data_IF_855721293077
#
_entry.id   IF_855721293077
#
_cell.length_a   1.000
_cell.length_b   1.000
_cell.length_c   1.000
_cell.angle_alpha   90.00
_cell.angle_beta   90.00
_cell.angle_gamma   90.00
#
_symmetry.space_group_name_H-M   'P 1'
#
loop_
_entity.id
_entity.type
_entity.pdbx_description
1 polymer ?
#
# COMPACT_ATOMS: atom_id res chain seq x y z
N UNK A 1 42.91 -40.01 15.54
CA UNK A 1 41.80 -39.62 15.25
C UNK A 1 40.21 -39.73 15.00
N UNK A 2 40.22 -40.75 15.44
CA UNK A 2 38.67 -41.96 14.62
C UNK A 2 37.93 -42.47 15.97
N UNK A 3 37.93 -42.26 17.21
CA UNK A 3 37.24 -42.73 18.63
C UNK A 3 36.20 -41.38 18.73
N UNK A 4 36.27 -40.47 19.14
CA UNK A 4 35.68 -39.48 19.37
C UNK A 4 34.10 -38.92 18.78
N UNK A 5 34.29 -39.54 17.20
CA UNK A 5 33.42 -39.30 16.89
C UNK A 5 32.19 -40.30 16.63
N UNK A 6 32.74 -41.45 17.20
CA UNK A 6 31.72 -42.78 16.88
C UNK A 6 30.38 -42.54 18.21
N UNK A 7 31.38 -42.46 19.16
CA UNK A 7 30.30 -41.91 20.84
C UNK A 7 29.01 -41.01 20.94
N UNK A 8 29.53 -39.86 20.11
CA UNK A 8 28.24 -38.80 19.94
C UNK A 8 27.36 -39.19 19.18
N UNK A 9 27.22 -40.44 17.79
CA UNK A 9 26.58 -40.88 16.97
C UNK A 9 25.77 -41.77 17.68
N UNK A 10 26.09 -42.78 18.83
CA UNK A 10 24.85 -43.40 19.47
C UNK A 10 23.96 -42.63 20.47
N UNK A 11 25.08 -41.69 21.17
CA UNK A 11 23.74 -40.65 21.96
C UNK A 11 22.86 -40.19 21.83
N UNK A 12 22.61 -39.92 20.31
CA UNK A 12 21.60 -39.09 19.40
C UNK A 12 20.50 -39.94 18.87
N UNK A 13 20.85 -41.27 19.12
CA UNK A 13 20.27 -41.95 18.26
C UNK A 13 18.80 -42.88 19.37
N UNK A 14 19.45 -42.70 21.11
CA UNK A 14 18.92 -42.79 21.88
C UNK A 14 17.90 -42.28 22.47
N UNK A 15 17.44 -41.21 22.19
CA UNK A 15 16.36 -39.93 22.87
C UNK A 15 15.44 -39.95 21.65
N UNK A 16 15.03 -40.28 20.07
CA UNK A 16 14.18 -40.11 19.38
C UNK A 16 13.34 -41.46 19.85
N UNK A 17 13.63 -42.55 20.55
CA UNK A 17 12.63 -43.71 20.90
C UNK A 17 11.38 -43.87 21.71
N UNK A 18 11.33 -42.51 22.22
CA UNK A 18 10.36 -42.77 23.89
C UNK A 18 9.47 -41.26 23.22
N UNK A 19 8.49 -41.49 22.34
CA UNK A 19 7.26 -40.66 22.78
C UNK A 19 6.19 -41.49 21.70
N UNK A 20 5.97 -42.15 21.18
CA UNK A 20 4.32 -43.13 20.59
C UNK A 20 3.33 -43.17 21.94
N UNK A 21 2.63 -42.34 21.85
CA UNK A 21 1.15 -42.30 22.99
C UNK A 21 -0.04 -42.32 22.17
N UNK A 22 -0.71 -43.31 21.27
CA UNK A 22 -1.95 -43.49 21.54
C UNK A 22 -3.06 -42.78 21.96
N UNK A 23 -3.82 -42.38 22.05
CA UNK A 23 -5.31 -42.33 22.19
C UNK A 23 -6.48 -41.84 20.95
N UNK A 24 -6.89 -42.46 21.05
CA UNK A 24 -8.14 -42.79 20.62
C UNK A 24 -9.19 -42.75 21.08
N UNK A 25 -10.15 -41.61 21.55
CA UNK A 25 -11.89 -41.77 21.89
C UNK A 25 -12.40 -41.80 21.02
N UNK A 26 -13.71 -42.90 21.36
CA UNK A 26 -14.80 -43.15 20.32
C UNK A 26 -15.74 -42.31 21.09
N UNK A 27 -16.79 -41.90 19.98
CA UNK A 27 -18.25 -42.04 20.51
C UNK A 27 -19.00 -41.16 21.43
N UNK A 28 -19.57 -40.58 21.36
CA UNK A 28 -21.18 -40.46 21.82
C UNK A 28 -21.71 -39.62 20.76
N UNK A 29 -23.09 -40.42 20.64
CA UNK A 29 -24.11 -40.13 19.99
C UNK A 29 -24.90 -39.56 20.58
N UNK A 30 -25.15 -38.26 21.10
CA UNK A 30 -26.02 -37.27 21.46
C UNK A 30 -27.21 -36.67 20.08
N UNK A 31 -28.00 -37.68 20.39
CA UNK A 31 -29.67 -37.58 19.81
C UNK A 31 -30.63 -36.38 19.72
N UNK A 32 -30.33 -35.39 18.94
CA UNK A 32 -31.55 -34.11 18.99
C UNK A 32 -32.85 -34.21 19.52
N UNK A 33 -33.66 -33.47 20.56
CA UNK A 33 -34.99 -33.72 20.15
C UNK A 33 -35.17 -32.53 19.41
N UNK A 34 -36.29 -33.13 18.90
CA UNK A 34 -37.52 -31.95 17.82
C UNK A 34 -38.39 -31.37 18.71
N UNK A 35 -38.65 -29.81 18.01
CA UNK A 35 -39.80 -29.63 18.01
C UNK A 35 -40.54 -28.97 18.77
N UNK A 36 -40.61 -27.98 19.79
CA UNK A 36 -41.98 -27.48 20.39
C UNK A 36 -42.75 -25.96 19.79
N UNK A 37 -43.88 -25.88 19.83
CA UNK A 37 -44.51 -25.12 18.41
C UNK A 37 -44.30 -23.42 19.36
N UNK A 38 -44.30 -22.91 18.23
CA UNK A 38 -45.00 -21.50 17.62
C UNK A 38 -45.94 -21.16 19.08
N UNK A 39 -45.05 -19.74 19.29
CA UNK A 39 -46.06 -18.24 19.96
C UNK A 39 -46.51 -17.13 19.16
N UNK A 40 -47.11 -17.20 18.24
CA UNK A 40 -47.53 -15.75 17.61
C UNK A 40 -47.32 -14.37 18.36
N UNK A 41 -47.23 -13.67 17.65
CA UNK A 41 -46.25 -12.35 17.97
C UNK A 41 -45.34 -11.67 17.08
N UNK A 42 -46.11 -10.42 16.74
CA UNK A 42 -45.51 -9.43 15.91
C UNK A 42 -44.68 -9.23 14.19
N UNK A 43 -45.28 -9.64 13.38
CA UNK A 43 -44.71 -8.95 12.23
C UNK A 43 -43.89 -8.05 11.87
N UNK A 44 -43.26 -6.87 12.27
CA UNK A 44 -42.71 -5.67 12.39
C UNK A 44 -41.95 -5.69 12.74
N UNK A 45 -40.64 -4.93 12.00
CA UNK A 45 -39.42 -5.12 13.06
C UNK A 45 -38.24 -6.27 13.19
N UNK A 46 -38.16 -7.25 11.98
CA UNK A 46 -37.05 -7.86 11.85
C UNK A 46 -36.32 -7.04 11.62
N UNK A 47 -35.15 -5.96 12.46
CA UNK A 47 -34.01 -5.82 11.68
C UNK A 47 -33.26 -6.61 11.05
N UNK A 48 -33.13 -5.66 9.36
CA UNK A 48 -32.43 -6.42 8.39
C UNK A 48 -31.41 -7.42 8.96
N UNK A 49 -31.63 -8.18 9.08
CA UNK A 49 -29.83 -9.22 9.18
C UNK A 49 -29.20 -9.05 7.71
N UNK A 50 -28.04 -7.56 7.99
CA UNK A 50 -27.93 -7.48 6.79
C UNK A 50 -26.61 -8.20 6.77
N UNK A 51 -27.13 -9.26 5.46
CA UNK A 51 -26.21 -10.37 4.78
C UNK A 51 -24.90 -9.41 4.25
N UNK A 52 -23.96 -9.38 4.67
CA UNK A 52 -23.00 -9.05 3.59
C UNK A 52 -22.33 -9.92 3.02
N UNK A 53 -21.89 -10.07 1.78
CA UNK A 53 -20.99 -10.66 1.09
C UNK A 53 -19.83 -10.40 1.34
N UNK A 54 -18.66 -11.18 0.69
CA UNK A 54 -17.12 -10.62 0.58
C UNK A 54 -16.93 -9.75 -0.25
N UNK A 55 -18.21 -8.84 -1.01
CA UNK A 55 -17.66 -7.81 -2.17
C UNK A 55 -17.88 -6.80 -0.95
N UNK A 56 -18.68 -6.96 -0.44
CA UNK A 56 -19.38 -5.64 0.80
C UNK A 56 -18.22 -5.43 1.78
N UNK A 57 -17.41 -6.49 2.44
CA UNK A 57 -16.72 -6.56 3.19
C UNK A 57 -14.97 -5.92 2.42
N UNK A 58 -15.06 -6.30 0.69
CA UNK A 58 -13.52 -5.76 -0.11
C UNK A 58 -13.79 -4.47 -0.19
N UNK A 59 -15.36 -3.87 -0.22
CA UNK A 59 -15.77 -2.59 -0.93
C UNK A 59 -15.21 -2.29 -2.52
N UNK A 60 -14.79 -1.08 -2.28
CA UNK A 60 -14.78 -0.04 -3.41
C UNK A 60 -13.44 -0.94 -4.91
N UNK A 61 -12.76 -1.28 -4.00
CA UNK A 61 -11.03 -0.92 -4.16
C UNK A 61 -10.63 -3.00 -3.96
N UNK A 62 -11.24 -3.37 -4.48
CA UNK A 62 -10.91 -5.19 -3.66
C UNK A 62 -9.27 -5.53 -4.00
N UNK A 63 -8.88 -5.35 -5.37
CA UNK A 63 -7.40 -5.74 -5.16
C UNK A 63 -6.56 -4.68 -4.57
N UNK A 64 -6.98 -3.69 -4.34
CA UNK A 64 -5.95 -2.68 -3.03
C UNK A 64 -6.06 -3.24 -1.77
N UNK A 65 -7.15 -4.12 -1.66
CA UNK A 65 -7.52 -4.14 0.08
C UNK A 65 -7.05 -5.77 -0.03
N UNK A 66 -6.83 -6.92 -1.21
CA UNK A 66 -6.33 -8.19 -1.35
C UNK A 66 -4.58 -7.89 -1.26
N UNK A 67 -4.15 -6.73 -1.58
CA UNK A 67 -2.53 -6.78 -1.95
C UNK A 67 -2.56 -6.26 -0.26
N UNK A 68 -3.21 -5.34 0.24
CA UNK A 68 -2.79 -4.76 1.48
C UNK A 68 -2.69 -6.08 2.85
N UNK A 69 -4.01 -7.03 2.39
CA UNK A 69 -4.16 -8.16 3.04
C UNK A 69 -2.93 -9.10 3.11
N UNK A 70 -2.68 -9.74 1.78
CA UNK A 70 -1.44 -10.38 1.60
C UNK A 70 0.00 -9.54 2.03
N UNK A 71 -0.16 -8.29 2.13
CA UNK A 71 1.25 -7.68 2.37
C UNK A 71 1.44 -7.78 4.49
N UNK A 72 0.22 -7.73 5.07
CA UNK A 72 0.18 -7.54 6.13
C UNK A 72 0.23 -8.55 7.13
N UNK A 73 -0.77 -10.04 6.36
CA UNK A 73 -1.32 -10.83 6.75
C UNK A 73 -0.17 -12.10 6.18
N UNK A 74 1.38 -12.30 5.83
CA UNK A 74 1.90 -13.60 5.46
C UNK A 74 1.79 -14.54 5.42
N UNK A 75 1.49 -15.34 7.02
CA UNK A 75 1.22 -16.37 7.27
C UNK A 75 0.36 -17.34 6.59
N UNK A 76 -0.50 -16.68 5.54
CA UNK A 76 -1.66 -17.12 5.06
C UNK A 76 -1.01 -17.89 3.65
N UNK A 77 0.13 -17.42 3.15
CA UNK A 77 0.95 -17.45 1.79
C UNK A 77 0.25 -16.80 0.28
N UNK A 78 0.26 -17.69 -0.12
CA UNK A 78 0.12 -17.03 -1.60
C UNK A 78 -1.45 -16.65 -1.53
N UNK A 79 -1.79 -15.30 -2.08
CA UNK A 79 -2.87 -14.86 -2.20
C UNK A 79 -3.80 -14.80 -0.75
N UNK A 80 -3.02 -14.84 0.05
CA UNK A 80 -3.23 -14.01 1.89
C UNK A 80 -4.72 -14.46 1.85
N UNK A 81 -5.14 -13.33 3.34
CA UNK A 81 -6.41 -14.07 3.70
C UNK A 81 -7.50 -14.77 3.14
N UNK A 82 -7.55 -13.58 1.76
CA UNK A 82 -8.96 -13.93 0.73
C UNK A 82 -9.00 -14.99 0.41
N UNK A 83 -7.74 -15.89 -0.11
CA UNK A 83 -7.89 -16.93 -0.28
C UNK A 83 -7.88 -17.72 0.57
N UNK A 84 -7.67 -17.84 1.98
CA UNK A 84 -7.98 -18.64 2.97
C UNK A 84 -9.44 -18.94 3.16
N UNK A 85 -9.69 -17.63 2.86
CA UNK A 85 -11.47 -17.36 3.02
C UNK A 85 -12.03 -18.50 2.22
N UNK A 86 -11.67 -18.11 0.67
CA UNK A 86 -12.47 -19.62 -0.94
C UNK A 86 -12.13 -21.05 0.19
N UNK A 87 -10.68 -21.46 0.61
CA UNK A 87 -10.26 -22.73 1.07
C UNK A 87 -11.33 -22.83 2.46
N UNK A 88 -11.83 -21.69 3.00
CA UNK A 88 -12.89 -22.35 4.22
C UNK A 88 -11.64 -22.35 5.46
N UNK A 89 -10.75 -21.91 5.30
CA UNK A 89 -9.63 -21.94 6.68
C UNK A 89 -10.14 -20.48 7.48
N UNK A 90 -10.36 -19.76 7.31
CA UNK A 90 -11.27 -18.50 8.21
C UNK A 90 -12.74 -17.96 7.68
N UNK A 91 -13.02 -17.78 8.46
CA UNK A 91 -14.41 -16.95 8.84
C UNK A 91 -14.36 -15.44 7.82
N UNK A 92 -15.90 -15.51 7.34
CA UNK A 92 -16.26 -14.11 6.45
C UNK A 92 -15.99 -12.95 7.99
N UNK A 93 -16.46 -13.26 8.38
CA UNK A 93 -16.83 -12.49 10.00
C UNK A 93 -14.81 -11.68 10.56
N UNK A 94 -14.40 -13.35 10.21
CA UNK A 94 -12.56 -12.64 10.66
C UNK A 94 -11.82 -12.49 9.71
N UNK A 95 -12.54 -12.48 8.17
CA UNK A 95 -11.79 -11.44 7.17
C UNK A 95 -12.38 -9.86 7.19
N UNK A 96 -13.47 -9.78 7.51
CA UNK A 96 -14.01 -8.52 7.90
C UNK A 96 -12.90 -7.52 8.72
N UNK A 97 -12.47 -8.10 10.39
CA UNK A 97 -11.75 -7.74 11.25
C UNK A 97 -10.51 -7.50 10.48
N UNK A 98 -9.75 -8.22 9.87
CA UNK A 98 -8.07 -7.80 8.92
C UNK A 98 -8.86 -6.91 8.61
N UNK A 99 -9.55 -6.73 7.32
CA UNK A 99 -9.61 -5.26 6.28
C UNK A 99 -10.20 -4.40 7.09
N UNK A 100 -10.83 -4.74 8.64
CA UNK A 100 -10.78 -3.29 9.21
C UNK A 100 -9.29 -2.45 10.15
N UNK A 101 -8.89 -3.88 10.54
CA UNK A 101 -7.65 -3.56 10.92
C UNK A 101 -6.48 -3.19 9.97
N UNK A 102 -6.79 -2.99 9.05
CA UNK A 102 -5.64 -2.62 7.53
C UNK A 102 -5.19 -1.17 8.26
N UNK A 103 -3.98 -0.96 7.43
CA UNK A 103 -2.89 0.64 8.20
C UNK A 103 -4.24 1.40 7.44
N UNK A 104 -4.00 3.02 7.82
CA UNK A 104 -4.59 4.03 6.71
C UNK A 104 -3.91 4.20 6.07
N UNK A 105 -2.20 3.92 6.20
CA UNK A 105 -1.53 4.53 4.47
C UNK A 105 -1.10 3.02 3.82
N UNK A 106 -1.90 2.22 4.18
CA UNK A 106 -1.94 0.98 2.55
C UNK A 106 -2.37 1.13 1.49
N UNK A 107 -2.18 0.38 0.69
CA UNK A 107 -2.58 0.78 -1.04
C UNK A 107 -4.50 0.36 -0.79
N UNK A 108 -4.91 0.45 -0.25
CA UNK A 108 -6.55 0.80 -0.52
C UNK A 108 -6.64 2.07 -0.12
N UNK A 109 -5.72 2.72 1.20
CA UNK A 109 -5.70 4.33 1.17
C UNK A 109 -5.28 5.09 -0.10
N UNK A 110 -4.19 4.70 -0.36
CA UNK A 110 -3.47 5.39 -1.97
C UNK A 110 -4.82 4.99 -2.96
N UNK A 111 -5.43 3.68 -3.13
CA UNK A 111 -6.04 3.87 -4.39
C UNK A 111 -7.48 4.53 -4.00
N UNK A 112 -7.91 4.92 -2.77
CA UNK A 112 -8.96 5.91 -2.74
C UNK A 112 -8.69 7.40 -2.34
N UNK A 113 -7.24 7.64 -2.33
CA UNK A 113 -6.95 8.82 -2.99
C UNK A 113 -6.54 9.19 -4.04
N UNK A 114 -6.00 8.64 -4.96
CA UNK A 114 -5.63 8.67 -6.32
C UNK A 114 -4.07 8.96 -6.28
N UNK A 115 -3.21 9.18 -5.32
CA UNK A 115 -1.71 9.73 -4.78
C UNK A 115 -1.49 8.15 -3.92
N UNK A 116 -0.48 8.34 -3.64
CA UNK A 116 0.99 7.77 -2.87
C UNK A 116 1.41 8.93 -2.05
N UNK A 117 1.00 9.99 -2.06
CA UNK A 117 1.23 10.96 -0.47
C UNK A 117 1.00 10.56 0.80
N UNK A 118 1.58 10.24 1.98
CA UNK A 118 1.03 10.46 3.04
C UNK A 118 1.10 11.89 3.69
N UNK A 119 0.10 11.29 5.10
CA UNK A 119 0.44 13.28 5.78
C UNK A 119 1.83 13.37 5.97
N UNK A 120 3.24 12.74 6.10
CA UNK A 120 4.49 12.63 6.34
C UNK A 120 5.28 13.61 5.05
N UNK A 121 4.32 13.20 3.87
CA UNK A 121 4.88 13.87 3.15
C UNK A 121 4.52 15.26 2.71
N UNK A 122 2.96 15.47 2.66
CA UNK A 122 2.49 16.75 2.56
C UNK A 122 3.38 17.73 3.90
N UNK A 123 3.51 17.31 5.21
CA UNK A 123 4.33 18.12 6.39
C UNK A 123 5.62 18.31 5.70
N UNK A 124 5.96 17.46 5.00
CA UNK A 124 7.77 17.42 4.55
C UNK A 124 7.70 18.47 3.43
N UNK A 125 7.29 18.76 2.58
CA UNK A 125 6.80 19.54 1.58
C UNK A 125 6.43 20.97 2.18
N UNK A 126 5.71 21.06 2.95
CA UNK A 126 5.25 22.45 4.38
C UNK A 126 6.87 22.74 4.71
N UNK A 127 7.59 21.83 5.36
CA UNK A 127 8.52 22.22 6.26
C UNK A 127 9.88 22.99 5.01
N UNK A 128 10.04 22.37 4.02
CA UNK A 128 10.89 22.88 2.72
C UNK A 128 10.26 23.87 2.19
N UNK A 129 8.95 24.47 2.00
CA UNK A 129 8.34 25.54 1.80
C UNK A 129 8.45 26.93 2.43
N UNK A 130 8.37 26.39 4.27
CA UNK A 130 8.73 27.05 4.98
C UNK A 130 9.68 28.03 4.99
N UNK A 131 10.93 26.67 5.14
CA UNK A 131 12.30 26.73 5.03
C UNK A 131 12.85 27.60 4.18
N UNK A 132 12.51 27.80 2.63
CA UNK A 132 13.13 28.82 1.62
C UNK A 132 12.28 29.98 1.88
N UNK A 133 11.19 30.24 2.53
CA UNK A 133 10.34 31.46 2.46
C UNK A 133 11.52 32.28 4.06
N UNK A 134 11.82 31.09 4.93
CA UNK A 134 12.81 31.90 5.88
C UNK A 134 13.85 32.12 5.65
N UNK A 135 14.66 31.66 4.74
CA UNK A 135 16.29 31.79 4.36
C UNK A 135 16.34 32.92 3.43
N UNK A 136 15.01 32.95 2.34
CA UNK A 136 15.13 34.06 1.68
C UNK A 136 14.02 35.53 2.51
N UNK A 137 13.26 35.57 3.36
CA UNK A 137 13.49 36.83 4.18
C UNK A 137 14.25 37.07 5.13
N UNK A 138 15.23 36.36 5.78
CA UNK A 138 16.86 36.44 6.31
C UNK A 138 17.49 37.20 5.82
N UNK A 139 17.49 36.78 4.27
CA UNK A 139 18.83 37.22 3.32
C UNK A 139 18.51 38.94 2.87
N UNK A 140 16.89 38.81 2.58
CA UNK A 140 16.38 39.91 2.15
C UNK A 140 15.96 41.32 3.58
N UNK A 141 15.97 41.01 4.14
CA UNK A 141 16.23 41.44 5.62
C UNK A 141 18.15 42.41 5.68
N UNK A 142 19.09 41.21 5.83
CA UNK A 142 20.24 41.87 5.47
C UNK A 142 20.68 42.25 4.13
N UNK A 143 20.32 42.42 3.42
CA UNK A 143 20.75 42.86 1.89
C UNK A 143 20.83 44.52 2.39
N UNK A 144 22.01 44.68 1.35
CA UNK A 144 22.71 45.79 1.03
C UNK A 144 21.92 47.00 0.72
N UNK A 145 21.67 48.12 0.82
CA UNK A 145 20.47 49.38 0.77
C UNK A 145 20.01 49.44 -0.87
N UNK A 146 21.20 48.97 -1.97
CA UNK A 146 21.29 48.89 -3.15
C UNK A 146 20.62 47.86 -3.62
N UNK A 147 20.83 47.05 -3.11
CA UNK A 147 20.73 45.51 -4.19
C UNK A 147 19.43 44.91 -4.20
N UNK A 148 18.92 44.47 -5.16
CA UNK A 148 17.69 44.15 -5.36
C UNK A 148 16.78 42.97 -4.55
N UNK A 149 15.77 42.74 -4.04
CA UNK A 149 14.99 41.67 -3.53
C UNK A 149 15.18 40.42 -3.67
N UNK A 150 15.39 39.51 -2.98
CA UNK A 150 15.68 37.96 -3.98
C UNK A 150 14.25 37.98 -3.78
N UNK A 151 13.52 37.13 -4.67
CA UNK A 151 12.31 36.62 -4.71
C UNK A 151 11.84 35.51 -4.16
N UNK A 152 10.97 35.53 -3.60
CA UNK A 152 10.52 34.58 -2.50
C UNK A 152 9.93 32.64 -3.67
N UNK A 153 10.63 31.71 -3.09
CA UNK A 153 10.55 30.31 -3.90
C UNK A 153 9.26 30.01 -3.73
N UNK A 154 8.70 29.48 -4.76
CA UNK A 154 7.51 28.81 -5.31
C UNK A 154 7.59 27.66 -4.25
N UNK A 155 6.34 27.30 -3.95
CA UNK A 155 5.65 26.20 -3.29
C UNK A 155 6.14 24.67 -3.76
N UNK A 156 6.90 23.45 -3.28
CA UNK A 156 6.80 22.49 -4.03
C UNK A 156 5.63 21.59 -4.39
N UNK A 157 5.78 21.17 -5.54
CA UNK A 157 4.68 20.44 -6.27
C UNK A 157 4.07 19.23 -5.15
N UNK A 158 2.71 19.40 -5.18
CA UNK A 158 1.82 18.80 -4.43
C UNK A 158 0.98 17.70 -5.33
N UNK A 159 0.67 16.96 -5.45
CA UNK A 159 -0.65 15.84 -5.80
C UNK A 159 -2.04 16.64 -5.61
N UNK A 160 -2.05 17.15 -6.93
CA UNK A 160 -3.49 18.13 -6.92
C UNK A 160 -2.88 19.21 -7.88
N UNK A 161 -1.25 19.62 -7.73
CA UNK A 161 -1.15 20.61 -8.26
C UNK A 161 -0.60 20.10 -9.78
N UNK A 162 -0.38 21.27 -10.70
CA UNK A 162 0.39 21.20 -12.15
C UNK A 162 1.54 20.28 -12.27
N UNK A 163 1.80 18.91 -12.87
CA UNK A 163 3.13 18.89 -12.57
C UNK A 163 4.17 19.50 -13.03
N UNK A 164 5.07 19.46 -12.57
CA UNK A 164 6.30 20.25 -13.04
C UNK A 164 6.92 19.96 -14.07
N UNK A 165 6.64 21.07 -14.97
CA UNK A 165 7.44 20.50 -16.33
C UNK A 165 9.08 20.74 -16.06
N UNK A 166 9.57 18.96 -16.45
CA UNK A 166 10.87 18.74 -16.00
C UNK A 166 12.45 20.28 -16.99
N UNK A 167 12.55 20.93 -15.72
CA UNK A 167 13.78 22.08 -16.78
C UNK A 167 14.28 21.66 -17.90
N UNK A 168 14.94 20.31 -17.64
CA UNK A 168 15.89 19.58 -18.06
C UNK A 168 15.50 19.70 -19.67
N UNK A 169 13.85 19.24 -19.76
CA UNK A 169 13.12 18.40 -20.69
C UNK A 169 12.31 19.90 -21.75
N UNK A 170 12.15 20.82 -20.92
CA UNK A 170 11.78 22.10 -21.47
C UNK A 170 13.25 22.96 -22.40
N UNK A 171 14.54 22.43 -21.56
CA UNK A 171 15.54 23.12 -22.16
C UNK A 171 16.17 22.99 -23.48
N UNK A 172 16.07 21.14 -23.43
CA UNK A 172 16.01 20.06 -24.56
C UNK A 172 15.45 20.26 -26.03
N UNK A 173 14.00 20.46 -25.87
CA UNK A 173 13.00 21.18 -26.80
C UNK A 173 13.24 22.22 -27.09
N UNK A 174 13.45 23.18 -26.83
CA UNK A 174 13.91 24.71 -26.87
C UNK A 174 15.12 24.42 -27.76
N UNK A 175 16.25 23.42 -27.40
CA UNK A 175 17.22 23.36 -28.06
C UNK A 175 16.97 22.66 -29.18
N UNK A 176 16.56 21.64 -29.66
CA UNK A 176 15.35 21.19 -30.58
C UNK A 176 15.53 22.11 -31.74
N UNK A 177 14.13 22.88 -31.03
CA UNK A 177 13.35 23.71 -31.94
C UNK A 177 14.37 24.28 -32.45
N UNK A 178 15.57 25.76 -31.87
CA UNK A 178 16.45 26.08 -32.43
C UNK A 178 17.05 25.41 -33.43
N UNK A 179 17.58 24.55 -33.37
CA UNK A 179 18.23 23.37 -34.21
C UNK A 179 17.75 23.21 -35.86
N UNK A 180 16.10 23.17 -35.30
CA UNK A 180 15.70 22.82 -36.60
C UNK A 180 15.00 24.10 -37.08
N UNK A 181 14.89 25.14 -36.70
CA UNK A 181 14.94 26.51 -37.10
C UNK A 181 16.20 26.88 -38.01
N UNK A 182 17.43 27.05 -37.54
CA UNK A 182 18.62 27.29 -37.74
C UNK A 182 18.70 25.99 -38.82
N UNK A 183 18.37 24.84 -39.14
CA UNK A 183 18.63 24.07 -40.36
C UNK A 183 17.41 25.06 -41.51
N UNK A 184 16.37 24.94 -41.16
CA UNK A 184 15.10 25.26 -42.16
C UNK A 184 15.96 26.98 -42.74
N UNK A 185 15.97 27.53 -41.97
CA UNK A 185 16.77 28.99 -42.37
C UNK A 185 18.24 28.76 -43.35
N UNK A 186 18.62 28.01 -42.73
CA UNK A 186 19.78 27.34 -43.70
C UNK A 186 20.11 26.39 -45.23
N UNK A 187 18.34 25.75 -45.28
CA UNK A 187 18.26 25.61 -46.47
C UNK A 187 17.04 26.55 -47.07
N UNK A 188 16.78 27.63 -47.06
CA UNK A 188 16.62 28.42 -47.67
C UNK A 188 17.45 29.49 -48.30
N UNK A 189 18.51 29.41 -47.42
CA UNK A 189 19.67 30.52 -48.08
C UNK A 189 20.72 30.28 -48.94
N UNK A 190 20.51 28.23 -48.81
CA UNK A 190 21.66 28.03 -49.71
C UNK A 190 21.41 27.97 -51.25
N UNK A 191 21.99 28.64 -52.32
CA UNK A 191 21.66 28.34 -53.36
C UNK A 191 21.78 26.99 -53.64
N UNK A 192 21.01 25.95 -54.04
CA UNK A 192 21.26 24.46 -55.23
C UNK A 192 22.48 24.93 -56.40
N UNK A 193 23.12 24.83 -56.13
CA UNK A 193 24.91 24.62 -57.03
C UNK A 193 24.06 24.00 -58.77
N UNK A 194 24.19 24.57 -59.29
CA UNK A 194 23.68 24.61 -60.68
C UNK A 194 24.82 24.42 -61.21
#
# INVERSE_FOLDING_TARGET
MGRVHEERRRRQRSDARLHGGSRRVAGHHGKAPAAAAVADGGAEDVEQLVTYTVLDVLGDYPEAVEADLAHHYPEYGAGGPVAAYWRGEITLRWLRVMVEGLPPDGAVARAARGHHWTQADYHRADDVDLLGRLVTAFLNVNRAENSPEMPYPEPVWRPGDPVPEDPATAAEEKRLAARRAFEHINAQVRPEKR
#
